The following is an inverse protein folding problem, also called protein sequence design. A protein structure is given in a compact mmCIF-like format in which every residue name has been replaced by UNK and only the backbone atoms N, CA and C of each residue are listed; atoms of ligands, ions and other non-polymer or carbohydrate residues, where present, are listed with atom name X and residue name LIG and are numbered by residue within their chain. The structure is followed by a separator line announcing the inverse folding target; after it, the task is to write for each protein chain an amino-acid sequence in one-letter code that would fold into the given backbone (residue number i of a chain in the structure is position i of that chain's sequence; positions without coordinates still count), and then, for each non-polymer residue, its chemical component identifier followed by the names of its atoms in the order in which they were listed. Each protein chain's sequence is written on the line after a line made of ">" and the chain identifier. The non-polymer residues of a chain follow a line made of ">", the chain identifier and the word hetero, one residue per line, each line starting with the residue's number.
data_IF_685105698083
#
_entry.id   IF_685105698083
#
_cell.length_a   1.000
_cell.length_b   1.000
_cell.length_c   1.000
_cell.angle_alpha   90.00
_cell.angle_beta   90.00
_cell.angle_gamma   90.00
#
_symmetry.space_group_name_H-M   'P 1'
#
loop_
_entity.id
_entity.type
_entity.pdbx_description
1 polymer ?
#
# COMPACT_ATOMS: atom_id res chain seq x y z
N UNK A 1 -6.41 18.02 3.98
CA UNK A 1 -5.66 17.54 2.92
C UNK A 1 -4.92 18.95 2.47
N UNK A 2 -5.19 20.12 2.29
CA UNK A 2 -3.84 21.03 2.03
C UNK A 2 -3.34 21.30 2.83
N UNK A 3 -3.56 21.18 4.51
CA UNK A 3 -2.87 21.65 5.57
C UNK A 3 -1.90 20.55 5.67
N UNK A 4 -2.34 19.21 5.67
CA UNK A 4 -1.85 17.93 5.48
C UNK A 4 -0.08 18.04 4.52
N UNK A 5 -0.87 18.34 3.49
CA UNK A 5 0.09 18.49 2.26
C UNK A 5 1.19 19.12 2.71
N UNK A 6 1.07 20.56 3.37
CA UNK A 6 2.24 21.33 3.70
C UNK A 6 2.68 20.95 4.38
N UNK A 7 2.46 20.29 5.32
CA UNK A 7 2.77 19.71 6.59
C UNK A 7 4.07 18.43 6.34
N UNK A 8 3.18 17.70 5.15
CA UNK A 8 4.52 16.80 4.70
C UNK A 8 5.64 18.04 3.50
N UNK A 9 5.06 18.64 2.81
CA UNK A 9 6.06 18.99 2.12
C UNK A 9 7.97 20.22 3.57
N UNK A 10 6.61 20.47 4.30
CA UNK A 10 7.37 21.31 5.46
C UNK A 10 8.43 20.12 5.81
N UNK A 11 8.29 19.20 6.29
CA UNK A 11 8.62 18.03 7.00
C UNK A 11 9.72 17.52 5.99
N UNK A 12 9.73 17.85 4.71
CA UNK A 12 10.37 16.38 3.49
C UNK A 12 10.96 17.95 2.79
N UNK A 13 12.09 18.70 3.16
CA UNK A 13 12.38 19.73 2.45
C UNK A 13 13.24 18.50 1.30
N UNK A 14 13.09 19.20 0.04
CA UNK A 14 13.96 18.29 -0.99
C UNK A 14 15.46 18.61 -1.00
N UNK A 15 16.27 18.48 -1.42
CA UNK A 15 17.36 18.93 -2.18
C UNK A 15 17.53 18.81 -3.61
N UNK A 16 18.66 19.43 -4.08
CA UNK A 16 18.68 19.97 -5.44
C UNK A 16 18.18 18.05 -6.18
N UNK A 17 18.58 16.98 -5.47
CA UNK A 17 18.80 15.98 -6.15
C UNK A 17 17.51 15.02 -5.97
N UNK A 18 16.45 15.84 -5.31
CA UNK A 18 15.47 14.86 -4.58
C UNK A 18 14.15 15.59 -5.12
N UNK A 19 13.63 14.41 -5.39
CA UNK A 19 11.90 15.07 -5.96
C UNK A 19 10.50 14.20 -5.08
N UNK A 20 9.67 14.99 -5.62
CA UNK A 20 8.45 14.47 -4.78
C UNK A 20 7.44 14.54 -5.77
N UNK A 21 6.62 13.63 -5.93
CA UNK A 21 5.21 13.44 -6.54
C UNK A 21 4.19 13.68 -5.48
N UNK A 22 3.16 14.24 -6.05
CA UNK A 22 2.02 14.68 -5.64
C UNK A 22 0.57 14.05 -6.38
N UNK A 23 0.04 12.62 -6.53
CA UNK A 23 -0.73 12.42 -7.33
C UNK A 23 -2.25 12.16 -6.94
N UNK A 24 -2.84 12.23 -7.89
CA UNK A 24 -4.54 13.12 -7.51
C UNK A 24 -5.03 12.10 -8.61
N UNK A 25 -6.13 11.14 -7.98
CA UNK A 25 -7.47 11.09 -9.38
C UNK A 25 -8.36 11.82 -9.67
N UNK A 26 -8.45 13.55 -9.57
CA UNK A 26 -8.81 14.33 -10.14
C UNK A 26 -7.94 15.55 -10.89
N UNK A 27 -8.70 15.50 -12.40
CA UNK A 27 -7.86 17.02 -12.68
C UNK A 27 -8.21 18.66 -11.53
N UNK A 28 -9.16 18.48 -11.32
CA UNK A 28 -9.80 19.56 -10.90
C UNK A 28 -9.36 19.91 -9.47
N UNK A 29 -9.00 18.60 -8.64
CA UNK A 29 -8.29 18.99 -7.43
C UNK A 29 -7.05 19.03 -7.40
N UNK A 30 -6.03 18.38 -8.67
CA UNK A 30 -4.90 18.69 -8.62
C UNK A 30 -4.66 20.09 -8.84
N UNK A 31 -5.25 20.48 -10.04
CA UNK A 31 -5.19 22.16 -10.59
C UNK A 31 -5.49 23.31 -9.35
N UNK A 32 -6.93 23.28 -8.41
CA UNK A 32 -6.49 23.70 -7.54
C UNK A 32 -6.00 23.65 -6.55
N UNK A 33 -4.93 23.00 -6.48
CA UNK A 33 -4.48 22.57 -5.43
C UNK A 33 -2.72 22.64 -5.97
N UNK A 34 -2.84 22.72 -7.07
CA UNK A 34 -0.95 23.25 -7.42
C UNK A 34 -0.98 24.59 -7.45
N UNK A 35 -2.23 25.56 -8.07
CA UNK A 35 -2.35 26.98 -7.92
C UNK A 35 -2.18 27.05 -6.89
N UNK A 36 -2.37 26.70 -5.61
CA UNK A 36 -2.61 27.52 -4.13
C UNK A 36 -1.40 27.00 -3.59
N UNK A 37 -0.45 26.00 -4.01
CA UNK A 37 0.65 25.81 -3.60
C UNK A 37 1.93 26.12 -4.28
N UNK A 38 1.89 27.58 -5.33
CA UNK A 38 2.57 27.92 -6.59
C UNK A 38 3.46 26.15 -7.17
N UNK A 39 2.90 25.35 -7.94
CA UNK A 39 3.59 23.95 -7.63
C UNK A 39 2.87 23.84 -9.11
N UNK A 40 3.75 23.25 -10.08
CA UNK A 40 3.55 22.53 -11.36
C UNK A 40 2.62 21.32 -11.18
N UNK A 41 1.71 21.04 -12.31
CA UNK A 41 0.78 20.52 -12.72
C UNK A 41 1.50 19.58 -13.62
N UNK A 42 0.72 18.46 -14.26
CA UNK A 42 1.40 17.63 -15.04
C UNK A 42 -0.55 16.72 -15.14
N UNK A 43 -1.14 16.62 -16.30
CA UNK A 43 -2.23 15.40 -16.65
C UNK A 43 -2.70 15.61 -18.13
N UNK A 44 -3.31 14.78 -18.67
CA UNK A 44 -3.51 14.29 -19.79
C UNK A 44 -3.95 15.44 -21.12
N UNK A 45 -4.62 16.29 -20.40
CA UNK A 45 -5.49 17.75 -20.56
C UNK A 45 -5.17 18.85 -20.53
N UNK A 46 -3.19 19.62 -20.28
CA UNK A 46 -3.08 20.69 -19.87
C UNK A 46 -3.29 22.06 -21.07
N UNK A 47 -3.39 21.65 -22.11
CA UNK A 47 -4.06 22.43 -23.34
C UNK A 47 -4.92 21.98 -24.30
N UNK A 48 -5.84 23.11 -24.60
CA UNK A 48 -6.82 21.60 -24.78
C UNK A 48 -6.88 22.01 -26.62
N UNK A 49 -7.39 20.90 -27.40
CA UNK A 49 -7.04 21.12 -28.60
C UNK A 49 -5.69 21.08 -29.70
N UNK A 50 -5.06 21.22 -28.92
CA UNK A 50 -3.35 21.11 -29.76
C UNK A 50 -3.02 20.27 -29.16
N UNK A 51 -2.76 18.89 -29.69
CA UNK A 51 -1.90 17.86 -29.08
C UNK A 51 -0.03 18.30 -28.93
N UNK A 52 0.27 18.55 -30.14
CA UNK A 52 1.60 19.25 -30.29
C UNK A 52 2.13 20.20 -28.89
N UNK A 53 1.45 21.40 -28.67
CA UNK A 53 1.49 22.44 -27.66
C UNK A 53 1.47 21.68 -26.19
N UNK A 54 -0.01 20.71 -26.46
CA UNK A 54 0.42 19.80 -25.36
C UNK A 54 1.20 18.94 -24.47
N UNK A 55 1.83 18.12 -25.47
CA UNK A 55 3.18 17.65 -25.27
C UNK A 55 4.14 18.54 -24.76
N UNK A 56 4.23 19.61 -25.93
CA UNK A 56 5.43 20.48 -25.79
C UNK A 56 5.17 20.89 -24.24
N UNK A 57 4.28 21.48 -23.79
CA UNK A 57 4.10 21.82 -22.21
C UNK A 57 4.29 20.45 -21.56
N UNK A 58 4.35 19.59 -21.51
CA UNK A 58 4.24 18.08 -20.63
C UNK A 58 5.93 18.03 -20.10
N UNK A 59 6.63 17.93 -21.47
CA UNK A 59 7.95 18.07 -21.62
C UNK A 59 8.95 19.01 -20.89
N UNK A 60 8.00 20.46 -21.26
CA UNK A 60 8.92 21.41 -20.66
C UNK A 60 8.44 21.33 -18.87
N UNK A 61 7.87 20.93 -17.93
CA UNK A 61 7.19 20.71 -17.08
C UNK A 61 7.78 19.31 -16.28
N UNK A 62 8.05 18.55 -17.27
CA UNK A 62 8.82 17.64 -16.73
C UNK A 62 10.24 17.47 -16.69
N UNK A 63 10.79 18.06 -17.65
CA UNK A 63 12.53 18.91 -17.97
C UNK A 63 12.85 20.25 -16.63
N UNK A 64 11.70 20.29 -16.00
CA UNK A 64 11.86 21.81 -15.09
C UNK A 64 11.63 21.01 -14.21
N UNK A 65 10.55 19.89 -13.74
CA UNK A 65 11.18 19.21 -12.62
C UNK A 65 12.30 18.29 -12.46
N UNK A 66 12.52 17.40 -13.49
CA UNK A 66 13.98 16.78 -13.61
C UNK A 66 14.95 17.38 -12.83
N UNK A 67 15.64 19.03 -13.62
CA UNK A 67 16.04 19.83 -12.98
C UNK A 67 16.22 20.48 -11.58
N UNK A 68 14.66 20.51 -11.27
CA UNK A 68 14.63 21.01 -9.59
C UNK A 68 15.63 22.21 -9.01
N UNK A 69 15.93 23.34 -9.73
CA UNK A 69 16.49 24.09 -9.99
C UNK A 69 16.39 25.16 -8.48
N UNK A 70 14.45 25.32 -9.04
CA UNK A 70 14.31 25.82 -7.57
C UNK A 70 13.34 25.37 -6.70
N UNK A 71 13.16 25.24 -5.50
CA UNK A 71 12.41 24.40 -4.37
C UNK A 71 11.42 24.24 -4.99
N UNK A 72 10.27 24.75 -5.85
CA UNK A 72 8.88 24.96 -6.66
C UNK A 72 9.10 23.65 -7.52
N UNK A 73 9.90 23.80 -8.05
CA UNK A 73 10.13 22.83 -9.27
C UNK A 73 10.63 20.77 -9.24
N UNK A 74 10.94 21.24 -7.31
CA UNK A 74 11.31 19.81 -6.86
C UNK A 74 10.10 18.90 -6.55
N UNK A 75 8.56 19.39 -6.42
CA UNK A 75 7.43 18.79 -6.95
C UNK A 75 6.69 19.06 -7.63
N UNK A 76 5.96 17.93 -8.29
CA UNK A 76 5.17 17.64 -9.45
C UNK A 76 3.64 17.16 -8.57
N UNK A 77 2.77 18.05 -9.22
CA UNK A 77 1.42 17.33 -8.82
C UNK A 77 0.71 16.65 -10.52
N UNK A 78 0.41 15.80 -9.69
CA UNK A 78 0.29 14.86 -10.91
C UNK A 78 -1.34 13.92 -10.94
N UNK A 79 -1.91 13.43 -12.39
CA UNK A 79 -2.63 12.14 -12.24
C UNK A 79 -1.58 10.99 -12.67
N UNK A 80 -2.56 10.03 -12.68
CA UNK A 80 -2.35 8.67 -13.24
C UNK A 80 -1.50 8.97 -14.72
N UNK A 81 -1.52 10.05 -15.76
CA UNK A 81 -0.91 10.44 -16.91
C UNK A 81 0.34 10.70 -16.66
N UNK A 82 1.07 11.14 -15.56
CA UNK A 82 2.16 10.91 -15.70
C UNK A 82 2.69 9.87 -15.12
N UNK A 83 3.64 8.76 -16.19
CA UNK A 83 3.91 7.81 -16.06
C UNK A 83 4.95 7.03 -16.99
N UNK A 84 4.36 7.84 -18.43
CA UNK A 84 4.77 7.14 -19.87
C UNK A 84 6.69 8.12 -19.83
N UNK A 85 7.30 6.86 -20.17
CA UNK A 85 8.97 6.90 -20.19
C UNK A 85 9.67 8.06 -19.27
N UNK A 86 8.87 8.57 -18.03
CA UNK A 86 9.68 9.37 -16.90
C UNK A 86 10.50 8.66 -15.88
N UNK A 87 11.46 8.12 -15.70
CA UNK A 87 12.86 7.41 -14.78
C UNK A 87 13.44 8.91 -14.21
N UNK A 88 13.27 8.79 -13.16
CA UNK A 88 14.16 9.76 -12.42
C UNK A 88 14.48 8.84 -11.21
N UNK A 89 15.43 8.44 -10.64
CA UNK A 89 15.88 7.69 -9.71
C UNK A 89 15.97 8.42 -8.36
N UNK A 90 16.09 9.82 -7.50
CA UNK A 90 16.44 10.29 -7.17
C UNK A 90 15.09 10.90 -6.14
N UNK A 91 13.70 10.28 -6.44
CA UNK A 91 12.10 10.02 -6.25
C UNK A 91 12.45 10.04 -4.14
N UNK A 92 12.30 10.95 -3.29
CA UNK A 92 12.10 11.14 -1.99
C UNK A 92 10.69 10.99 -1.58
N UNK A 93 9.99 11.23 -2.26
CA UNK A 93 8.30 11.79 -1.97
C UNK A 93 7.16 11.35 -2.23
N UNK A 94 6.64 10.34 -2.34
CA UNK A 94 5.45 10.31 -3.25
C UNK A 94 4.51 10.31 -2.17
N UNK A 95 2.85 11.65 -2.74
CA UNK A 95 1.90 11.45 -1.72
C UNK A 95 0.67 11.00 -3.12
N UNK A 96 -0.01 10.31 -2.30
CA UNK A 96 -1.46 10.01 -3.16
C UNK A 96 -2.58 10.44 -2.53
N UNK A 97 -3.22 11.40 -2.98
CA UNK A 97 -4.16 11.97 -2.06
C UNK A 97 -5.85 11.29 -3.47
N UNK A 98 -6.51 10.85 -2.39
CA UNK A 98 -7.72 10.09 -2.30
C UNK A 98 -7.44 8.61 -3.52
N UNK A 99 -6.20 7.44 -3.82
CA UNK A 99 -5.70 6.64 -4.57
C UNK A 99 -7.38 5.47 -3.98
N UNK A 100 -7.74 5.36 -5.48
CA UNK A 100 -8.49 4.03 -5.66
C UNK A 100 -8.74 2.75 -5.92
N UNK A 101 -7.81 2.78 -6.46
CA UNK A 101 -6.87 1.31 -7.23
C UNK A 101 -5.30 0.43 -6.64
N UNK A 102 -5.52 -0.53 -6.53
CA UNK A 102 -3.96 -0.70 -6.04
C UNK A 102 -2.86 -0.86 -7.18
N UNK A 103 -3.20 -1.17 -8.36
CA UNK A 103 -2.65 -1.03 -9.30
C UNK A 103 -2.11 0.00 -10.09
N UNK A 104 -2.47 1.40 -9.76
CA UNK A 104 -2.33 2.50 -9.89
C UNK A 104 -1.00 2.92 -8.53
N UNK A 105 -1.92 2.68 -7.16
CA UNK A 105 -0.85 2.99 -6.43
C UNK A 105 0.09 2.31 -6.48
N UNK A 106 0.19 1.38 -6.57
CA UNK A 106 1.63 0.48 -6.58
C UNK A 106 2.69 0.87 -7.50
N UNK A 107 2.23 1.19 -9.12
CA UNK A 107 3.30 1.41 -10.03
C UNK A 107 3.65 3.11 -9.59
N UNK A 108 2.63 4.05 -9.39
CA UNK A 108 2.97 4.97 -9.20
C UNK A 108 3.94 5.05 -7.54
N UNK A 109 3.84 4.79 -6.69
CA UNK A 109 4.57 4.99 -5.12
C UNK A 109 6.09 3.94 -5.64
N UNK A 110 5.99 3.04 -6.80
CA UNK A 110 7.02 2.41 -6.95
C UNK A 110 7.85 3.14 -7.76
N UNK A 111 7.77 4.47 -8.17
CA UNK A 111 8.90 5.55 -8.70
C UNK A 111 9.56 6.36 -7.14
N UNK A 112 9.16 6.00 -6.56
CA UNK A 112 10.55 6.25 -5.03
C UNK A 112 11.66 5.46 -5.13
N UNK A 113 12.46 6.06 -4.68
CA UNK A 113 13.80 5.16 -4.02
C UNK A 113 14.32 4.03 -5.69
N UNK A 114 14.64 4.59 -6.66
CA UNK A 114 14.99 4.13 -7.77
C UNK A 114 16.38 3.71 -7.94
N UNK A 115 17.02 4.69 -7.16
CA UNK A 115 18.93 4.50 -6.85
C UNK A 115 18.74 3.31 -5.41
N UNK A 116 17.30 3.02 -4.79
CA UNK A 116 18.14 2.23 -3.74
C UNK A 116 17.69 2.76 -2.17
N UNK A 117 18.06 3.64 -2.24
CA UNK A 117 17.84 5.00 -1.00
C UNK A 117 16.26 4.87 -0.46
N UNK A 118 16.07 5.15 0.82
CA UNK A 118 14.82 5.32 1.61
C UNK A 118 13.77 6.26 0.61
N UNK A 119 12.78 6.14 0.68
CA UNK A 119 11.84 6.94 0.49
C UNK A 119 10.44 6.77 0.89
N UNK A 120 9.71 8.13 1.30
CA UNK A 120 8.40 8.50 1.87
C UNK A 120 7.31 7.74 1.02
N UNK A 121 6.27 6.79 1.04
CA UNK A 121 5.02 7.25 0.58
C UNK A 121 3.71 7.41 1.09
N UNK A 122 3.12 8.57 1.15
CA UNK A 122 2.06 9.06 1.79
C UNK A 122 0.62 8.89 1.51
N UNK A 123 -0.11 8.64 1.59
CA UNK A 123 -1.50 8.32 1.36
C UNK A 123 -2.53 9.50 2.14
N UNK A 124 -3.31 9.82 1.55
CA UNK A 124 -3.89 11.13 2.08
C UNK A 124 -5.77 10.56 1.47
N UNK A 125 -6.51 10.48 1.97
CA UNK A 125 -7.72 9.62 1.98
C UNK A 125 -8.79 10.46 2.68
N UNK A 126 -10.14 10.70 1.65
CA UNK A 126 -11.11 11.60 2.71
C UNK A 126 -12.26 10.60 2.71
N UNK A 127 -12.48 9.88 1.58
CA UNK A 127 -13.31 8.97 0.91
C UNK A 127 -12.62 7.33 1.11
N UNK A 128 -13.21 6.34 1.33
CA UNK A 128 -13.17 5.23 0.93
C UNK A 128 -13.06 4.51 -0.69
N UNK A 129 -12.04 4.25 -1.10
CA UNK A 129 -13.03 3.51 -2.74
C UNK A 129 -13.80 2.92 -2.43
N UNK A 130 -14.54 2.87 -3.63
CA UNK A 130 -16.49 2.44 -3.85
C UNK A 130 -15.73 1.68 -5.22
N UNK A 131 -16.30 0.54 -4.65
CA UNK A 131 -16.51 -0.47 -5.54
C UNK A 131 -17.80 -1.14 -6.01
N UNK A 132 -18.82 -0.43 -6.63
CA UNK A 132 -20.13 -0.35 -7.03
C UNK A 132 -20.32 -2.06 -6.97
N UNK A 133 -20.10 -2.86 -7.81
CA UNK A 133 -20.19 -4.22 -7.64
C UNK A 133 -18.87 -5.16 -6.81
N UNK A 134 -18.63 -6.03 -5.79
CA UNK A 134 -17.60 -6.39 -4.91
C UNK A 134 -17.30 -7.78 -6.23
N UNK A 135 -18.57 -8.16 -6.98
CA UNK A 135 -18.44 -9.44 -7.78
C UNK A 135 -17.69 -9.31 -9.31
N UNK A 136 -17.60 -7.73 -8.48
CA UNK A 136 -16.91 -7.36 -10.69
C UNK A 136 -15.77 -6.49 -9.70
N UNK A 137 -14.24 -6.79 -9.42
CA UNK A 137 -13.44 -5.81 -9.15
C UNK A 137 -12.82 -5.99 -10.70
N UNK A 138 -12.51 -4.62 -11.03
CA UNK A 138 -12.33 -4.47 -12.58
C UNK A 138 -10.69 -5.06 -13.00
N UNK A 139 -10.42 -5.79 -12.30
CA UNK A 139 -8.70 -6.30 -11.89
C UNK A 139 -7.89 -4.78 -11.78
N UNK A 140 -8.69 -4.07 -11.51
CA UNK A 140 -7.68 -2.60 -11.10
C UNK A 140 -7.26 -2.83 -9.17
N UNK A 141 -7.90 -3.49 -8.89
CA UNK A 141 -7.96 -3.60 -7.49
C UNK A 141 -8.05 -3.09 -6.62
N UNK A 142 -9.50 -2.78 -6.40
CA UNK A 142 -10.00 -1.87 -5.75
C UNK A 142 -10.40 -2.02 -4.52
N UNK A 143 -10.55 -3.30 -4.10
CA UNK A 143 -10.41 -4.20 -3.08
C UNK A 143 -9.26 -3.99 -1.77
N UNK A 144 -8.04 -4.60 -2.32
CA UNK A 144 -6.41 -4.67 -1.96
C UNK A 144 -6.38 -3.14 -1.42
N UNK A 145 -6.68 -2.43 -2.28
CA UNK A 145 -6.51 -0.40 -2.57
C UNK A 145 -7.67 -0.37 -0.85
N UNK A 146 -8.83 -0.94 -0.65
CA UNK A 146 -9.66 -0.47 0.88
C UNK A 146 -8.66 -1.22 1.99
N UNK A 147 -8.04 -2.72 1.78
CA UNK A 147 -7.41 -3.01 2.58
C UNK A 147 -6.51 -2.35 2.96
N UNK A 148 -5.84 -1.98 2.35
CA UNK A 148 -4.49 -1.16 2.26
C UNK A 148 -4.79 -0.12 3.34
N UNK A 149 -5.51 0.70 2.49
CA UNK A 149 -6.24 2.02 3.78
C UNK A 149 -6.79 1.52 5.24
N UNK A 150 -7.33 0.56 5.08
CA UNK A 150 -8.06 0.49 6.83
C UNK A 150 -7.72 -0.84 7.29
N UNK A 151 -6.50 -0.94 6.86
CA UNK A 151 -5.32 -2.42 7.73
C UNK A 151 -4.82 -1.27 8.80
N UNK A 152 -5.00 -2.75 10.18
CA UNK A 152 -3.93 -2.44 11.41
C UNK A 152 -3.19 -2.83 11.23
N UNK A 153 -2.99 -4.41 10.58
CA UNK A 153 -1.60 -5.33 10.33
C UNK A 153 -0.84 -4.36 9.91
N UNK A 154 0.52 -4.88 9.20
CA UNK A 154 1.29 -4.45 8.67
C UNK A 154 1.29 -4.07 7.01
N UNK A 155 1.33 -2.49 6.83
CA UNK A 155 1.33 -1.98 5.20
C UNK A 155 1.11 -3.11 4.03
N UNK A 156 2.99 -3.62 4.23
CA UNK A 156 3.00 -4.22 3.45
C UNK A 156 2.60 -5.50 3.21
N UNK A 157 2.41 -6.33 4.14
CA UNK A 157 1.48 -7.81 3.96
C UNK A 157 0.18 -7.94 3.19
N UNK A 158 -0.60 -6.30 3.14
CA UNK A 158 -1.80 -6.60 2.14
C UNK A 158 -1.67 -6.63 0.74
N UNK A 159 -0.32 -6.23 0.00
CA UNK A 159 0.03 -6.72 -1.38
C UNK A 159 0.37 -8.46 -1.50
N UNK A 160 -0.25 -9.38 -0.54
CA UNK A 160 0.25 -10.54 -0.96
C UNK A 160 0.10 -11.03 -1.96
N UNK A 161 -1.44 -10.60 -2.45
CA UNK A 161 -2.19 -11.57 -3.15
C UNK A 161 -1.38 -10.78 -4.83
N UNK A 162 -1.22 -9.59 -4.66
CA UNK A 162 -0.27 -8.72 -6.04
C UNK A 162 1.02 -9.47 -6.25
N UNK A 163 1.39 -9.85 -5.14
CA UNK A 163 3.46 -10.14 -4.97
C UNK A 163 3.06 -11.43 -4.06
N UNK A 164 3.37 -12.16 -4.28
CA UNK A 164 3.91 -13.68 -2.62
C UNK A 164 5.29 -13.10 -2.52
N UNK A 165 5.77 -12.68 -3.25
CA UNK A 165 7.52 -12.94 -1.98
C UNK A 165 7.13 -11.77 -0.79
N UNK A 166 5.82 -10.54 -1.01
CA UNK A 166 5.49 -9.68 0.07
C UNK A 166 5.36 -10.13 1.37
N UNK A 167 6.61 -9.85 2.77
CA UNK A 167 6.65 -9.87 3.59
C UNK A 167 6.37 -8.91 4.65
N UNK A 168 5.81 -8.64 5.90
CA UNK A 168 5.71 -8.03 6.85
C UNK A 168 7.25 -7.33 7.34
N UNK A 169 6.65 -5.63 7.24
CA UNK A 169 8.81 -4.74 7.73
C UNK A 169 9.18 -6.18 8.67
N UNK A 170 8.91 -6.32 9.59
CA UNK A 170 9.40 -6.96 10.47
C UNK A 170 10.50 -8.43 9.84
N UNK A 171 9.31 -9.45 8.96
CA UNK A 171 9.93 -10.64 8.60
C UNK A 171 11.22 -10.22 7.39
N UNK A 172 11.06 -8.84 6.65
CA UNK A 172 11.95 -8.38 5.76
C UNK A 172 12.99 -7.27 5.99
N UNK A 173 13.14 -7.42 7.43
CA UNK A 173 14.10 -6.22 8.00
C UNK A 173 14.09 -5.05 7.64
N UNK A 174 12.70 -4.68 7.05
CA UNK A 174 12.90 -3.47 6.30
C UNK A 174 12.18 -2.04 7.51
N UNK A 175 12.15 -0.67 6.70
CA UNK A 175 12.02 0.30 7.19
C UNK A 175 10.51 0.10 7.43
N UNK A 176 10.40 0.27 9.14
CA UNK A 176 8.99 0.27 9.21
C UNK A 176 7.96 1.38 7.88
N UNK A 177 6.52 0.43 7.93
CA UNK A 177 5.28 1.43 8.35
C UNK A 177 4.34 1.71 9.39
N UNK A 178 3.59 2.56 8.68
CA UNK A 178 3.06 3.79 9.95
C UNK A 178 2.19 2.90 10.70
N UNK A 179 1.62 2.12 10.60
CA UNK A 179 0.86 0.65 11.55
C UNK A 179 1.89 0.09 11.93
N UNK A 180 3.49 -0.69 11.74
CA UNK A 180 4.52 -1.27 12.44
C UNK A 180 5.06 -0.49 13.26
N UNK A 181 5.31 1.09 13.27
CA UNK A 181 5.56 1.93 14.00
C UNK A 181 4.62 2.08 14.89
N UNK A 182 3.18 2.57 14.81
CA UNK A 182 2.45 2.60 16.05
C UNK A 182 2.33 1.53 16.99
N UNK A 183 2.55 -0.09 16.47
CA UNK A 183 2.30 -0.93 16.85
C UNK A 183 3.02 -1.62 18.06
N UNK A 184 4.58 -0.81 17.75
CA UNK A 184 6.01 -0.54 18.42
C UNK A 184 5.88 0.03 19.48
N UNK A 185 5.11 1.23 19.46
CA UNK A 185 4.80 2.17 20.41
C UNK A 185 3.80 1.65 21.39
N UNK A 186 2.95 1.10 20.80
CA UNK A 186 1.74 0.33 21.81
C UNK A 186 1.91 -0.33 23.34
N UNK A 187 1.60 0.11 24.19
CA UNK A 187 2.20 -0.34 25.65
C UNK A 187 1.08 -1.61 25.72
N UNK A 188 0.87 -2.09 25.52
CA UNK A 188 -0.78 -3.27 25.35
C UNK A 188 0.74 -4.78 24.78
N UNK A 189 1.39 -4.07 23.92
CA UNK A 189 2.39 -5.48 23.45
C UNK A 189 3.04 -5.50 24.48
N UNK A 190 3.06 -6.55 25.92
CA UNK A 190 3.77 -7.12 26.90
C UNK A 190 4.20 -8.50 26.10
N UNK A 191 5.38 -8.38 25.79
CA UNK A 191 5.95 -9.59 25.10
C UNK A 191 5.35 -10.83 26.08
N UNK A 192 5.10 -11.22 25.91
CA UNK A 192 4.75 -12.92 26.69
C UNK A 192 5.66 -13.37 26.50
N UNK A 193 6.32 -13.34 27.79
CA UNK A 193 7.98 -14.24 27.96
C UNK A 193 7.96 -15.77 27.02
N UNK A 194 8.44 -15.83 26.23
CA UNK A 194 9.32 -16.68 25.43
C UNK A 194 8.42 -17.91 25.54
N UNK A 195 7.42 -17.96 25.01
CA UNK A 195 6.74 -19.70 24.49
C UNK A 195 7.63 -20.11 24.00
N UNK A 196 8.99 -20.74 24.88
CA UNK A 196 9.79 -21.90 24.12
C UNK A 196 8.49 -23.17 23.84
N UNK A 197 8.43 -22.98 22.28
CA UNK A 197 7.73 -24.19 21.84
C UNK A 197 8.42 -26.00 22.04
N UNK A 198 8.31 -26.40 22.58
CA UNK A 198 9.13 -27.62 22.85
C UNK A 198 8.20 -29.01 22.15
N UNK A 199 7.89 -28.54 21.02
CA UNK A 199 7.33 -29.73 20.25
C UNK A 199 8.30 -30.62 19.78
N UNK A 200 7.97 -31.80 20.43
CA UNK A 200 8.47 -33.11 19.63
C UNK A 200 8.01 -33.03 18.07
N UNK A 201 8.70 -32.32 17.12
CA UNK A 201 8.42 -32.65 15.70
C UNK A 201 8.18 -34.30 15.00
N UNK A 202 6.49 -34.68 15.35
CA UNK A 202 6.49 -35.63 15.03
C UNK A 202 6.32 -36.13 13.24
N UNK A 203 7.32 -37.10 12.83
CA UNK A 203 7.74 -36.87 11.68
C UNK A 203 6.11 -37.84 11.41
N UNK A 204 5.67 -36.92 10.20
CA UNK A 204 4.28 -37.29 9.42
C UNK A 204 4.16 -38.10 8.51
N UNK A 205 3.83 -39.50 8.39
CA UNK A 205 4.33 -40.34 7.27
C UNK A 205 3.60 -40.00 6.29
N UNK A 206 4.41 -39.21 4.93
CA UNK A 206 3.87 -39.03 3.65
C UNK A 206 2.18 -39.47 3.41
N UNK A 207 1.46 -38.74 3.47
CA UNK A 207 -0.41 -39.11 3.15
C UNK A 207 0.22 -39.41 1.67
N UNK A 208 -0.77 -41.16 1.36
CA UNK A 208 -0.65 -41.53 0.00
C UNK A 208 -1.12 -40.33 -1.03
N UNK A 209 -1.13 -40.12 -1.96
CA UNK A 209 -1.81 -39.54 -2.69
C UNK A 209 -3.13 -40.52 -3.51
N UNK A 210 -3.95 -39.96 -2.91
CA UNK A 210 -5.39 -40.63 -3.54
C UNK A 210 -5.65 -40.80 -5.07
N UNK A 211 -5.59 -41.86 -5.58
CA UNK A 211 -5.54 -42.24 -6.85
C UNK A 211 -6.75 -42.17 -7.59
N UNK A 212 -7.96 -41.53 -6.82
CA UNK A 212 -9.31 -41.09 -7.32
C UNK A 212 -9.95 -39.90 -6.98
N UNK A 213 -9.93 -39.29 -8.29
CA UNK A 213 -10.17 -37.64 -8.52
C UNK A 213 -11.45 -37.54 -7.24
N UNK A 214 -11.15 -37.09 -6.15
CA UNK A 214 -12.92 -36.81 -5.62
C UNK A 214 -13.19 -35.26 -6.34
N UNK A 215 -14.38 -35.37 -6.74
CA UNK A 215 -15.13 -33.89 -6.78
C UNK A 215 -14.90 -32.75 -6.37
N UNK A 216 -14.64 -31.67 -6.99
CA UNK A 216 -14.65 -30.46 -6.17
C UNK A 216 -15.35 -30.52 -4.72
N UNK A 217 -16.68 -30.83 -4.72
CA UNK A 217 -17.48 -30.39 -3.91
C UNK A 217 -18.13 -31.54 -2.96
N UNK A 218 -17.16 -32.86 -2.57
CA UNK A 218 -16.50 -34.08 -1.96
C UNK A 218 -15.44 -33.44 -0.96
N UNK A 219 -13.88 -32.30 -1.42
CA UNK A 219 -13.51 -32.08 -1.43
C UNK A 219 -13.75 -30.85 -0.58
N UNK A 220 -14.74 -29.77 -0.83
CA UNK A 220 -15.60 -28.57 -0.16
C UNK A 220 -15.98 -29.39 1.22
N UNK A 221 -16.63 -30.52 1.21
CA UNK A 221 -17.48 -30.67 2.75
C UNK A 221 -16.64 -31.40 3.39
N UNK A 222 -15.26 -31.87 2.82
CA UNK A 222 -14.71 -32.37 3.73
C UNK A 222 -13.79 -31.35 4.17
N UNK A 223 -13.49 -30.56 3.35
CA UNK A 223 -12.23 -28.95 4.18
C UNK A 223 -13.06 -28.02 5.43
N UNK A 224 -14.73 -28.22 4.84
CA UNK A 224 -15.86 -27.37 5.88
C UNK A 224 -15.67 -28.40 7.48
N UNK A 225 -15.96 -29.92 7.10
CA UNK A 225 -15.67 -30.56 8.19
C UNK A 225 -14.65 -30.72 8.78
N UNK A 226 -13.09 -30.74 8.46
CA UNK A 226 -11.92 -30.41 9.15
C UNK A 226 -12.03 -29.39 9.80
N UNK A 227 -12.67 -28.42 8.92
CA UNK A 227 -12.50 -26.63 9.81
C UNK A 227 -13.50 -26.33 10.74
N UNK A 228 -14.96 -27.29 10.87
CA UNK A 228 -15.95 -27.14 12.25
C UNK A 228 -15.05 -27.70 12.88
N UNK A 229 -14.49 -29.41 13.12
CA UNK A 229 -13.56 -29.81 13.74
C UNK A 229 -12.62 -29.09 14.60
N UNK A 230 -11.95 -28.40 13.54
CA UNK A 230 -10.39 -27.25 13.92
C UNK A 230 -11.27 -26.33 15.39
N UNK A 231 -12.33 -25.74 15.12
CA UNK A 231 -12.87 -24.69 15.55
C UNK A 231 -13.38 -25.26 17.04
N UNK A 232 -14.00 -26.47 16.96
CA UNK A 232 -14.45 -26.64 18.14
C UNK A 232 -13.20 -27.78 19.31
N UNK A 233 -11.81 -27.36 18.74
CA UNK A 233 -10.85 -27.90 19.71
C UNK A 233 -10.47 -26.08 19.72
N UNK A 234 -10.16 -25.55 18.91
CA UNK A 234 -9.88 -24.10 19.35
C UNK A 234 -10.91 -23.13 20.65
N UNK A 235 -12.31 -23.25 20.37
CA UNK A 235 -12.83 -23.13 21.26
C UNK A 235 -13.40 -23.57 22.74
N UNK A 236 -13.37 -25.30 23.15
CA UNK A 236 -12.57 -25.89 23.93
C UNK A 236 -10.99 -25.24 24.91
N UNK A 237 -10.12 -24.86 23.89
CA UNK A 237 -8.91 -24.14 24.45
C UNK A 237 -9.09 -22.98 25.22
N UNK A 238 -9.93 -22.07 24.54
CA UNK A 238 -10.19 -20.74 24.54
C UNK A 238 -10.97 -20.88 26.18
N UNK A 239 -11.95 -22.09 26.14
CA UNK A 239 -13.15 -21.86 27.81
C UNK A 239 -11.83 -22.73 28.56
N UNK A 240 -11.16 -23.44 28.30
CA UNK A 240 -10.16 -23.83 29.52
C UNK A 240 -9.39 -22.94 29.80
N UNK A 241 -9.15 -21.52 28.77
CA UNK A 241 -7.89 -20.34 29.39
C UNK A 241 -9.18 -19.32 29.93
N UNK A 242 -10.24 -19.33 29.75
CA UNK A 242 -11.35 -18.73 30.67
C UNK A 242 -11.73 -18.88 31.91
N UNK A 243 -11.71 -20.36 32.07
CA UNK A 243 -11.95 -20.92 33.32
C UNK A 243 -10.81 -20.65 34.10
N UNK A 244 -9.25 -20.82 33.52
CA UNK A 244 -8.17 -20.90 34.54
C UNK A 244 -7.98 -19.22 35.25
N UNK A 245 -8.53 -18.24 33.98
CA UNK A 245 -8.60 -16.95 34.39
C UNK A 245 -9.70 -16.29 35.27
N UNK A 246 -10.50 -17.16 35.83
CA UNK A 246 -12.11 -16.94 36.76
C UNK A 246 -11.88 -17.55 38.20
N UNK A 247 -10.74 -17.98 38.38
CA UNK A 247 -10.51 -18.93 39.38
C UNK A 247 -9.20 -17.99 40.44
N UNK A 248 -8.84 -16.55 40.28
CA UNK A 248 -8.32 -15.73 40.97
C UNK A 248 -8.90 -14.24 41.25
#
# INVERSE_FOLDING_TARGET
>A
MVAELMCIRNTHSLDEKSRGLIYFTSITKLNAFAAKLGLASYHAEMVQGDPVVNNALKADVVDAWCKGKEPGHRWLCCTQAFGAGVDYPHVRVVVHVDPCAAMFYLQESGRGGRDGDPYFSYVLWQKKPFLADPELDPHVGVLPMLEFLTTRSCRRVVWYDINPHVHSCCAMNAERCDNCNKMSESQDVRILQELTYQAELEQVEPVPLATTPLSAGELLKAQAQQGEQKLLKIVKILEQIVSILTLH
#
